data_IF_515513314321
#
_entry.id   IF_515513314321
#
_cell.length_a   1.000
_cell.length_b   1.000
_cell.length_c   1.000
_cell.angle_alpha   90.00
_cell.angle_beta   90.00
_cell.angle_gamma   90.00
#
_symmetry.space_group_name_H-M   'P 1'
#
loop_
_entity.id
_entity.type
_entity.pdbx_description
1 polymer ?
#
# COMPACT_ATOMS: atom_id res chain seq x y z
N UNK A 1 -13.72 -36.24 -15.46
CA UNK A 1 -13.83 -34.96 -15.33
C UNK A 1 -12.94 -34.61 -14.26
N UNK A 2 -12.51 -33.40 -14.20
CA UNK A 2 -11.27 -32.29 -13.58
C UNK A 2 -12.54 -31.75 -12.09
N UNK A 3 -11.99 -31.90 -11.00
CA UNK A 3 -13.42 -30.74 -10.29
C UNK A 3 -11.80 -29.70 -9.97
N UNK A 4 -13.30 -28.22 -10.20
CA UNK A 4 -11.96 -27.31 -9.67
C UNK A 4 -11.85 -27.15 -7.88
N UNK A 5 -11.13 -26.60 -7.85
CA UNK A 5 -10.80 -26.94 -6.07
C UNK A 5 -10.24 -25.24 -6.00
N UNK A 6 -11.21 -24.94 -4.94
CA UNK A 6 -11.07 -23.61 -3.71
C UNK A 6 -10.27 -23.74 -2.87
N UNK A 7 -9.11 -23.65 -2.63
CA UNK A 7 -8.59 -23.44 -1.68
C UNK A 7 -9.00 -22.66 -0.20
N UNK A 8 -9.48 -23.46 0.83
CA UNK A 8 -9.19 -23.10 2.18
C UNK A 8 -8.91 -21.36 2.78
N UNK A 9 -7.77 -21.08 2.00
CA UNK A 9 -6.85 -20.35 2.29
C UNK A 9 -6.66 -19.44 1.09
N UNK A 10 -6.01 -17.74 1.65
CA UNK A 10 -5.72 -16.56 0.61
C UNK A 10 -3.99 -17.16 0.35
N UNK A 11 -4.45 -16.99 -1.34
CA UNK A 11 -3.21 -16.87 -1.73
C UNK A 11 -3.08 -15.41 -2.78
N UNK A 12 -1.76 -14.69 -1.84
CA UNK A 12 -1.58 -12.99 -2.76
C UNK A 12 -0.39 -13.08 -3.71
N UNK A 13 -0.37 -12.45 -4.72
CA UNK A 13 0.91 -12.59 -5.60
C UNK A 13 1.31 -11.35 -5.17
N UNK A 14 2.63 -10.66 -5.17
CA UNK A 14 3.21 -9.64 -5.04
C UNK A 14 4.43 -9.47 -6.47
N UNK A 15 5.16 -8.05 -6.79
CA UNK A 15 5.66 -8.18 -7.85
C UNK A 15 7.13 -7.29 -6.85
N UNK A 16 8.08 -7.74 -7.72
CA UNK A 16 9.40 -7.41 -7.43
C UNK A 16 9.72 -6.12 -9.04
N UNK A 17 10.27 -4.75 -8.75
CA UNK A 17 10.29 -4.03 -9.50
C UNK A 17 11.98 -3.63 -9.93
N UNK A 18 12.30 -3.55 -11.00
CA UNK A 18 13.85 -3.50 -11.33
C UNK A 18 14.31 -1.85 -11.15
N UNK A 19 13.58 -1.00 -10.15
CA UNK A 19 13.74 0.37 -10.16
C UNK A 19 15.31 0.63 -9.71
N UNK A 20 15.52 0.22 -8.48
CA UNK A 20 16.49 0.24 -8.09
C UNK A 20 18.10 -0.32 -9.05
N UNK A 21 17.68 -0.54 -10.14
CA UNK A 21 19.00 -0.66 -10.87
C UNK A 21 19.08 0.39 -12.09
N UNK A 22 17.84 1.38 -12.32
CA UNK A 22 17.79 2.22 -13.26
C UNK A 22 17.35 3.43 -12.50
N UNK A 23 18.44 4.34 -11.58
CA UNK A 23 18.13 5.33 -10.85
C UNK A 23 17.72 6.74 -11.45
N UNK A 24 17.57 6.80 -12.69
CA UNK A 24 16.96 7.86 -13.32
C UNK A 24 15.61 7.55 -14.34
N UNK A 25 15.16 6.53 -14.20
CA UNK A 25 13.67 6.16 -14.21
C UNK A 25 12.95 6.21 -13.12
N UNK A 26 11.61 7.05 -13.74
CA UNK A 26 10.60 7.44 -12.66
C UNK A 26 10.24 5.87 -12.13
N UNK A 27 9.82 5.91 -10.60
CA UNK A 27 9.48 4.24 -9.51
C UNK A 27 7.88 4.37 -10.16
N UNK A 28 7.24 4.47 -10.94
CA UNK A 28 5.82 4.71 -11.19
C UNK A 28 5.22 3.92 -11.78
N UNK A 29 4.10 3.11 -11.57
CA UNK A 29 3.35 1.85 -12.21
C UNK A 29 2.63 3.16 -13.44
N UNK A 30 2.51 1.72 -14.74
CA UNK A 30 1.41 2.63 -15.68
C UNK A 30 1.03 0.91 -15.87
N UNK A 31 0.56 1.49 -17.34
CA UNK A 31 0.01 0.46 -18.31
C UNK A 31 0.90 -0.71 -18.87
N UNK A 32 2.08 -0.83 -18.82
CA UNK A 32 2.93 -1.08 -19.13
C UNK A 32 4.11 -2.46 -18.03
N UNK A 33 3.98 -3.76 -17.93
CA UNK A 33 4.83 -4.14 -17.01
C UNK A 33 6.25 -4.36 -17.24
N UNK A 34 6.67 -4.24 -16.06
CA UNK A 34 8.17 -3.65 -15.75
C UNK A 34 8.71 -4.66 -14.78
N UNK A 35 7.68 -5.12 -14.08
CA UNK A 35 8.13 -6.11 -13.17
C UNK A 35 9.20 -7.36 -13.46
N UNK A 36 9.85 -7.64 -12.87
CA UNK A 36 11.05 -9.01 -12.90
C UNK A 36 10.85 -10.18 -12.21
N UNK A 37 9.74 -10.17 -11.68
CA UNK A 37 9.61 -11.04 -10.61
C UNK A 37 8.57 -10.79 -9.60
N UNK A 38 8.25 -12.26 -8.76
CA UNK A 38 6.98 -12.33 -8.02
C UNK A 38 7.39 -13.02 -6.94
N UNK A 39 6.61 -13.21 -5.93
CA UNK A 39 6.18 -13.32 -4.42
C UNK A 39 5.19 -13.60 -4.24
N UNK A 40 4.47 -14.89 -3.67
CA UNK A 40 3.39 -15.57 -3.65
C UNK A 40 3.72 -15.77 -1.53
N UNK A 41 2.50 -14.73 -1.00
CA UNK A 41 2.00 -14.93 0.29
C UNK A 41 0.93 -15.85 0.63
N UNK A 42 1.14 -17.09 1.31
CA UNK A 42 -0.42 -17.74 1.55
C UNK A 42 -0.99 -17.44 3.32
N UNK A 43 -1.82 -17.21 3.45
CA UNK A 43 -2.12 -17.13 4.87
C UNK A 43 -4.24 -17.37 5.01
N UNK A 44 -4.60 -17.09 6.23
CA UNK A 44 -5.76 -17.63 6.60
C UNK A 44 -6.76 -16.28 5.95
N UNK A 45 -6.54 -15.33 6.14
CA UNK A 45 -7.21 -14.21 5.80
C UNK A 45 -6.11 -13.38 4.32
N UNK A 46 -7.30 -12.36 3.81
CA UNK A 46 -6.36 -11.81 2.78
C UNK A 46 -5.42 -10.77 3.35
N UNK A 47 -5.41 -10.31 4.81
CA UNK A 47 -4.25 -9.16 5.45
C UNK A 47 -2.94 -10.43 5.85
N UNK A 48 -3.19 -11.06 6.38
CA UNK A 48 -2.30 -12.35 6.71
C UNK A 48 -1.47 -12.53 5.39
N UNK A 49 -2.30 -13.23 4.35
CA UNK A 49 -1.50 -13.39 2.73
C UNK A 49 -0.75 -12.09 2.13
N UNK A 50 -1.30 -10.96 2.30
CA UNK A 50 -0.93 -9.72 1.80
C UNK A 50 0.46 -9.32 2.07
N UNK A 51 0.42 -9.57 4.03
CA UNK A 51 1.43 -9.28 4.86
C UNK A 51 2.70 -10.06 4.56
N UNK A 52 2.29 -11.47 4.27
CA UNK A 52 3.50 -12.42 3.42
C UNK A 52 4.50 -11.88 2.39
N UNK A 53 2.64 -11.66 1.12
CA UNK A 53 3.40 -11.39 0.29
C UNK A 53 4.14 -9.74 -0.24
N UNK A 54 3.89 -9.23 0.84
CA UNK A 54 4.78 -7.49 1.01
C UNK A 54 6.49 -7.74 1.47
N UNK A 55 6.00 -8.47 2.51
CA UNK A 55 7.71 -9.02 3.71
C UNK A 55 8.04 -10.04 1.94
N UNK A 56 7.85 -10.49 1.52
CA UNK A 56 8.33 -11.34 0.54
C UNK A 56 9.17 -10.51 -0.80
N UNK A 57 8.39 -9.82 -1.01
CA UNK A 57 8.72 -8.41 -2.19
C UNK A 57 9.76 -7.92 -1.59
N UNK A 58 10.27 -7.61 -0.43
CA UNK A 58 11.55 -7.27 0.19
C UNK A 58 11.31 -5.85 0.76
N UNK A 59 9.35 -5.23 0.72
CA UNK A 59 9.60 -4.12 1.22
C UNK A 59 9.84 -3.88 2.42
N UNK A 60 10.34 -2.56 2.91
CA UNK A 60 11.07 -2.16 3.69
C UNK A 60 9.44 -1.11 4.67
N UNK A 61 8.52 -1.76 5.07
CA UNK A 61 7.26 -1.26 5.49
C UNK A 61 7.41 -1.61 7.19
N UNK A 62 7.26 -0.37 7.78
CA UNK A 62 7.20 -0.43 9.58
C UNK A 62 5.45 -0.57 9.81
N UNK A 63 5.72 -0.69 11.07
CA UNK A 63 4.22 -0.93 11.77
C UNK A 63 3.90 0.26 12.47
N UNK A 64 5.04 1.35 12.33
CA UNK A 64 4.64 2.60 12.85
C UNK A 64 5.61 3.75 12.83
N UNK A 65 5.59 4.84 12.92
CA UNK A 65 6.84 5.95 12.44
C UNK A 65 5.63 7.08 11.81
N UNK A 66 6.09 7.51 10.99
CA UNK A 66 5.76 9.12 10.15
C UNK A 66 5.13 8.83 8.96
N UNK A 67 4.09 8.52 8.10
CA UNK A 67 3.36 8.34 6.99
C UNK A 67 3.15 9.67 6.22
N UNK A 68 3.50 10.16 4.93
CA UNK A 68 3.40 11.67 3.74
C UNK A 68 2.36 10.73 3.16
N UNK A 69 1.23 11.64 3.01
CA UNK A 69 0.13 11.71 2.55
C UNK A 69 0.07 12.57 1.34
N UNK A 70 0.06 12.34 0.31
CA UNK A 70 -0.31 13.16 -0.91
C UNK A 70 -0.94 12.39 -2.29
N UNK A 71 -2.08 12.85 -2.54
CA UNK A 71 -2.76 12.14 -3.22
C UNK A 71 -3.35 13.13 -4.30
N UNK A 72 -4.33 12.27 -5.73
CA UNK A 72 -4.76 13.11 -6.64
C UNK A 72 -5.92 13.09 -6.21
N UNK A 73 -6.83 14.56 -6.63
CA UNK A 73 -7.65 14.42 -6.53
C UNK A 73 -9.19 13.36 -6.59
N UNK A 74 -9.08 12.61 -7.30
CA UNK A 74 -10.14 11.44 -6.67
C UNK A 74 -10.17 10.65 -6.01
N UNK A 75 -8.71 10.32 -5.32
CA UNK A 75 -8.95 9.52 -4.16
C UNK A 75 -9.01 10.40 -2.59
N UNK A 76 -9.16 11.41 -2.52
CA UNK A 76 -8.91 12.99 -1.71
C UNK A 76 -10.27 12.35 -0.95
N UNK A 77 -11.70 11.65 -1.54
CA UNK A 77 -12.56 11.13 -0.18
C UNK A 77 -11.95 10.10 0.40
N UNK A 78 -11.79 8.75 -0.21
CA UNK A 78 -10.96 7.17 -0.09
C UNK A 78 -9.77 8.08 1.16
N UNK A 79 -8.90 8.89 0.76
CA UNK A 79 -7.84 9.36 1.87
C UNK A 79 -8.17 9.24 3.36
N UNK A 80 -9.43 10.06 3.31
CA UNK A 80 -9.64 10.10 5.43
C UNK A 80 -9.91 9.17 5.79
N UNK A 81 -10.14 7.61 5.55
CA UNK A 81 -10.49 6.61 5.94
C UNK A 81 -9.09 5.64 5.84
N UNK A 82 -7.97 5.80 4.92
CA UNK A 82 -6.77 5.36 5.27
C UNK A 82 -5.98 6.13 6.57
N UNK A 83 -6.45 7.55 6.53
CA UNK A 83 -5.48 8.30 7.27
C UNK A 83 -5.91 7.75 9.10
N UNK A 84 -7.65 7.66 9.13
CA UNK A 84 -7.97 7.03 9.95
C UNK A 84 -7.26 6.04 10.58
N UNK A 85 -7.02 4.70 9.79
CA UNK A 85 -6.72 3.41 9.68
C UNK A 85 -4.81 3.64 10.44
N UNK A 86 -3.98 4.60 9.58
CA UNK A 86 -2.66 5.24 9.81
C UNK A 86 -2.87 5.37 11.22
N UNK A 87 -3.33 6.45 11.43
CA UNK A 87 -3.38 7.02 13.19
C UNK A 87 -4.01 6.15 14.15
N UNK A 88 -4.97 5.01 13.96
CA UNK A 88 -5.45 4.16 14.59
C UNK A 88 -4.21 3.09 15.00
N UNK A 89 -3.41 2.67 14.06
CA UNK A 89 -2.03 1.77 13.76
C UNK A 89 -1.01 2.57 14.76
N UNK A 90 -1.09 4.26 15.45
CA UNK A 90 0.03 4.68 15.56
C UNK A 90 1.16 5.79 14.80
N UNK A 91 0.90 5.84 13.70
CA UNK A 91 1.20 6.23 12.61
C UNK A 91 0.86 8.34 13.26
N UNK A 92 2.30 8.85 12.78
CA UNK A 92 1.80 10.82 12.58
C UNK A 92 1.81 11.01 11.17
N UNK A 93 0.84 11.97 11.10
CA UNK A 93 0.86 12.34 9.87
C UNK A 93 1.57 13.42 9.21
N UNK A 94 2.07 13.55 8.03
CA UNK A 94 2.26 14.69 7.00
C UNK A 94 1.78 14.79 6.04
N UNK A 95 0.49 16.11 5.10
CA UNK A 95 0.46 16.55 4.15
C UNK A 95 0.78 16.96 3.32
N UNK A 96 0.47 16.89 2.10
CA UNK A 96 0.50 18.31 0.84
C UNK A 96 -0.44 18.50 0.97
N UNK A 97 -0.30 20.16 0.90
CA UNK A 97 -1.87 21.57 1.20
C UNK A 97 -3.08 20.76 0.43
N UNK A 98 -3.11 20.45 -0.46
CA UNK A 98 -4.76 20.05 -1.27
C UNK A 98 -5.14 18.08 -0.72
N UNK A 99 -4.22 17.47 0.24
CA UNK A 99 -4.76 16.35 1.12
C UNK A 99 -4.84 16.88 2.13
N UNK A 100 -4.10 17.83 2.93
CA UNK A 100 -4.12 18.38 4.40
C UNK A 100 -5.79 18.75 4.57
N UNK A 101 -5.62 19.91 3.67
CA UNK A 101 -7.42 20.52 3.32
C UNK A 101 -8.81 19.19 3.87
N UNK A 102 -8.43 18.32 2.84
CA UNK A 102 -9.67 17.35 2.84
C UNK A 102 -9.43 16.42 4.16
N UNK A 103 -8.43 16.53 4.98
CA UNK A 103 -8.14 15.72 5.94
C UNK A 103 -8.61 16.35 7.22
N UNK A 104 -8.01 17.78 6.87
CA UNK A 104 -8.85 18.69 8.24
C UNK A 104 -10.11 19.54 8.30
N UNK A 105 -10.47 18.79 7.26
CA UNK A 105 -11.76 19.27 7.52
C UNK A 105 -12.97 17.36 8.12
N UNK A 106 -12.22 16.64 8.15
CA UNK A 106 -12.79 15.39 8.73
C UNK A 106 -11.90 14.75 10.03
N UNK A 107 -10.70 15.07 10.04
CA UNK A 107 -10.00 14.24 10.88
C UNK A 107 -9.20 15.71 11.66
N UNK A 108 -9.79 15.52 13.07
CA UNK A 108 -9.48 16.77 13.84
C UNK A 108 -7.81 16.48 14.34
N UNK A 109 -6.73 16.18 13.32
CA UNK A 109 -5.10 16.50 13.84
C UNK A 109 -4.60 17.03 13.44
N UNK A 110 -3.19 17.56 13.69
CA UNK A 110 -2.66 18.91 13.31
C UNK A 110 -1.71 17.80 12.04
N UNK A 111 -2.06 17.96 11.14
CA UNK A 111 -1.15 17.65 10.03
C UNK A 111 -0.11 18.80 9.64
N UNK A 112 1.01 18.70 9.82
CA UNK A 112 1.99 19.72 9.66
C UNK A 112 2.36 20.45 8.36
#
# INVERSE_FOLDING_TARGET
>A
MTKEIIPPYYSVKEVVLPFNKFPGVDPLLGPEMRSTGEVMGVGRTFAEAFAKAQLGSNSTMKKQGRALLSVREGDKERVVDLAAKLLKQGFELDATHGTAIVLGEAVSTRVW
#
